data_IF_637677148836
#
_entry.id   IF_637677148836
#
_cell.length_a   1.000
_cell.length_b   1.000
_cell.length_c   1.000
_cell.angle_alpha   90.00
_cell.angle_beta   90.00
_cell.angle_gamma   90.00
#
_symmetry.space_group_name_H-M   'P 1'
#
loop_
_entity.id
_entity.type
_entity.pdbx_description
1 polymer ?
#
# COMPACT_ATOMS: atom_id res chain seq x y z
N UNK A 1 -1.88 -8.62 -4.49
CA UNK A 1 -1.61 -9.83 -3.67
C UNK A 1 -2.75 -9.48 -2.59
N UNK A 2 -3.47 -11.36 -2.81
CA UNK A 2 -4.16 -11.45 -1.68
C UNK A 2 -3.26 -11.01 -0.16
N UNK A 3 -3.76 -10.11 0.68
CA UNK A 3 -3.79 -10.18 1.95
C UNK A 3 -3.73 -10.92 2.72
N UNK A 4 -3.28 -11.54 3.53
CA UNK A 4 -3.10 -13.18 4.54
C UNK A 4 -1.97 -12.91 5.38
N UNK A 5 -2.42 -13.77 6.30
CA UNK A 5 -1.01 -14.85 6.87
C UNK A 5 0.27 -14.66 6.99
N UNK A 6 0.86 -14.79 5.57
CA UNK A 6 1.59 -14.78 4.48
C UNK A 6 2.51 -13.51 4.67
N UNK A 7 2.13 -12.41 4.66
CA UNK A 7 2.55 -11.19 4.38
C UNK A 7 3.39 -10.85 5.99
N UNK A 8 4.78 -10.17 5.44
CA UNK A 8 5.67 -9.69 6.75
C UNK A 8 6.99 -11.06 6.32
N UNK A 9 7.86 -10.34 7.11
CA UNK A 9 9.49 -11.03 7.66
C UNK A 9 9.25 -12.02 8.61
N UNK A 10 8.23 -11.98 9.80
CA UNK A 10 8.21 -12.86 10.76
C UNK A 10 6.42 -13.05 10.68
N UNK A 11 6.84 -14.85 11.25
CA UNK A 11 5.40 -14.61 11.97
C UNK A 11 4.75 -14.47 13.31
N UNK A 12 3.72 -15.35 13.66
CA UNK A 12 3.06 -14.82 14.82
C UNK A 12 3.86 -15.02 15.90
N UNK A 13 5.02 -16.06 15.73
CA UNK A 13 6.07 -16.22 17.03
C UNK A 13 7.16 -15.73 16.30
N UNK A 14 7.30 -14.63 16.00
CA UNK A 14 8.66 -13.59 15.64
C UNK A 14 9.77 -14.62 14.85
N UNK A 15 9.30 -15.35 14.85
CA UNK A 15 10.42 -16.64 13.84
C UNK A 15 10.48 -15.87 12.39
N UNK A 16 11.63 -15.77 11.82
CA UNK A 16 11.82 -15.35 10.45
C UNK A 16 11.23 -16.09 9.13
N UNK A 17 10.20 -16.10 8.78
CA UNK A 17 9.80 -16.71 7.89
C UNK A 17 10.84 -17.15 7.00
N UNK A 18 11.84 -16.73 6.33
CA UNK A 18 12.60 -16.68 5.50
C UNK A 18 13.66 -17.15 5.81
N UNK A 19 14.31 -18.49 5.52
CA UNK A 19 15.93 -19.40 5.56
C UNK A 19 16.95 -18.41 5.34
N UNK A 20 17.60 -17.49 5.92
CA UNK A 20 18.75 -17.29 5.88
C UNK A 20 19.96 -17.55 5.69
N UNK A 21 19.64 -19.46 5.80
CA UNK A 21 20.89 -19.74 5.79
C UNK A 21 20.43 -21.09 4.54
N UNK A 22 21.86 -21.25 3.84
CA UNK A 22 21.01 -22.72 3.12
C UNK A 22 21.00 -22.12 1.56
N UNK A 23 20.93 -23.48 0.89
CA UNK A 23 20.97 -22.80 -0.92
C UNK A 23 20.05 -22.15 -0.83
N UNK A 24 19.75 -20.85 -1.65
CA UNK A 24 18.29 -19.89 -2.02
C UNK A 24 18.17 -20.76 -3.09
N UNK A 25 16.80 -21.52 -3.18
CA UNK A 25 16.19 -22.28 -3.91
C UNK A 25 15.47 -21.19 -4.98
N UNK A 26 16.61 -20.06 -5.33
CA UNK A 26 15.42 -19.31 -6.53
C UNK A 26 15.10 -20.04 -7.48
N UNK A 27 13.99 -20.56 -7.62
CA UNK A 27 13.83 -20.48 -9.29
C UNK A 27 13.75 -19.65 -10.00
N UNK A 28 14.88 -20.15 -10.55
CA UNK A 28 15.67 -18.72 -11.72
C UNK A 28 14.62 -19.02 -13.09
N UNK A 29 13.36 -17.98 -12.82
CA UNK A 29 12.17 -17.88 -13.85
C UNK A 29 13.02 -16.31 -14.06
N UNK A 30 12.98 -15.51 -15.59
CA UNK A 30 13.53 -15.00 -15.71
C UNK A 30 12.57 -13.57 -15.30
N UNK A 31 11.30 -13.51 -15.31
CA UNK A 31 10.37 -12.35 -13.94
C UNK A 31 11.49 -12.20 -13.03
N UNK A 32 12.10 -12.97 -12.03
CA UNK A 32 12.98 -12.42 -11.12
C UNK A 32 14.13 -11.27 -11.21
N UNK A 33 14.71 -11.09 -12.47
CA UNK A 33 15.60 -10.61 -13.38
C UNK A 33 15.00 -9.05 -13.65
N UNK A 34 13.54 -9.23 -13.92
CA UNK A 34 12.62 -7.73 -14.12
C UNK A 34 12.92 -6.59 -13.10
N UNK A 35 12.77 -6.78 -12.28
CA UNK A 35 12.93 -5.83 -10.97
C UNK A 35 13.71 -4.95 -10.95
N UNK A 36 15.00 -6.26 -11.34
CA UNK A 36 16.52 -5.97 -11.15
C UNK A 36 16.82 -4.98 -11.77
N UNK A 37 16.68 -5.44 -13.39
CA UNK A 37 16.67 -4.61 -14.73
C UNK A 37 16.30 -3.09 -14.94
N UNK A 38 14.48 -2.77 -14.51
CA UNK A 38 14.03 -2.15 -14.47
C UNK A 38 14.53 -1.01 -12.73
N UNK A 39 15.01 -1.40 -11.97
CA UNK A 39 15.98 -0.31 -10.97
C UNK A 39 17.38 -0.39 -11.43
N UNK A 40 18.04 -1.10 -12.39
CA UNK A 40 19.38 -0.60 -13.18
C UNK A 40 18.90 0.98 -14.22
N UNK A 41 17.77 0.34 -14.59
CA UNK A 41 17.23 1.42 -16.19
C UNK A 41 16.60 2.99 -15.59
N UNK A 42 17.16 3.50 -14.45
CA UNK A 42 17.07 5.04 -13.66
C UNK A 42 17.93 5.88 -14.81
N UNK A 43 17.04 6.66 -14.92
CA UNK A 43 17.40 7.84 -16.54
C UNK A 43 18.20 8.67 -15.53
N UNK A 44 19.57 8.65 -15.58
CA UNK A 44 20.73 9.93 -14.78
C UNK A 44 20.90 10.87 -15.68
N UNK A 45 20.60 10.95 -16.07
CA UNK A 45 20.18 12.21 -17.50
C UNK A 45 18.99 12.19 -18.03
N UNK A 46 18.39 13.74 -18.21
CA UNK A 46 16.57 13.74 -17.93
C UNK A 46 16.89 14.68 -19.76
N UNK A 47 18.12 14.80 -20.02
CA UNK A 47 18.17 15.27 -21.46
C UNK A 47 17.48 13.88 -22.75
N UNK A 48 18.57 12.77 -22.14
CA UNK A 48 18.25 11.10 -22.91
C UNK A 48 16.89 10.74 -22.77
N UNK A 49 16.11 10.96 -21.70
CA UNK A 49 14.57 11.33 -21.31
C UNK A 49 13.60 12.05 -22.35
N UNK A 50 13.65 12.52 -22.55
CA UNK A 50 13.34 14.19 -22.87
C UNK A 50 13.61 13.58 -24.64
N UNK A 51 15.03 12.98 -25.41
CA UNK A 51 14.75 12.61 -26.40
C UNK A 51 13.76 11.55 -26.69
N UNK A 52 14.10 10.30 -25.96
CA UNK A 52 13.68 8.85 -25.94
C UNK A 52 11.93 9.34 -26.30
N UNK A 53 11.19 10.19 -25.09
CA UNK A 53 10.27 10.25 -25.67
C UNK A 53 9.16 11.03 -26.70
N UNK A 54 10.06 12.13 -26.85
CA UNK A 54 9.97 12.99 -28.23
C UNK A 54 10.57 11.99 -29.36
N UNK A 55 11.10 11.11 -29.70
CA UNK A 55 11.06 10.10 -30.69
C UNK A 55 10.32 9.09 -30.69
N UNK A 56 9.71 8.39 -29.62
CA UNK A 56 8.64 7.56 -29.15
C UNK A 56 7.07 8.61 -30.23
N UNK A 57 6.88 9.72 -28.96
CA UNK A 57 5.79 10.42 -29.61
C UNK A 57 5.57 10.29 -31.10
N UNK A 58 6.70 10.87 -31.45
CA UNK A 58 6.90 11.24 -33.12
C UNK A 58 6.43 9.74 -34.23
N UNK A 59 7.48 8.56 -33.57
CA UNK A 59 6.84 7.61 -33.82
C UNK A 59 5.08 7.01 -34.04
N UNK A 60 4.72 7.23 -33.02
CA UNK A 60 3.15 6.91 -32.71
C UNK A 60 2.28 7.93 -33.31
N UNK A 61 2.73 9.11 -33.32
CA UNK A 61 2.19 9.89 -34.08
C UNK A 61 1.85 9.47 -35.71
N UNK A 62 3.11 8.80 -36.02
CA UNK A 62 3.13 8.17 -37.23
C UNK A 62 2.84 7.02 -37.49
N UNK A 63 2.62 6.21 -36.73
CA UNK A 63 1.72 5.38 -36.77
C UNK A 63 0.07 5.61 -36.70
N UNK A 64 -0.26 6.46 -36.00
CA UNK A 64 -1.70 7.20 -35.62
C UNK A 64 -2.18 7.17 -37.22
N UNK A 65 -1.43 8.31 -37.75
CA UNK A 65 -2.08 8.81 -39.38
C UNK A 65 -1.83 7.70 -40.20
N UNK A 66 -0.75 6.42 -40.24
CA UNK A 66 -0.86 5.26 -40.68
C UNK A 66 -2.34 4.79 -40.66
N UNK A 67 -2.99 3.98 -39.51
CA UNK A 67 -4.40 3.87 -39.31
C UNK A 67 -5.34 4.92 -39.73
N UNK A 68 -5.40 6.23 -39.84
CA UNK A 68 -6.06 7.03 -40.18
C UNK A 68 -6.64 7.19 -41.77
N UNK A 69 -6.36 6.40 -43.04
CA UNK A 69 -5.98 6.40 -43.95
C UNK A 69 -7.17 6.92 -44.77
N UNK A 70 -8.82 6.66 -44.16
CA UNK A 70 -9.74 7.08 -44.82
C UNK A 70 -9.96 8.51 -44.64
N UNK A 71 -9.65 9.62 -43.45
CA UNK A 71 -9.25 10.72 -43.38
C UNK A 71 -8.60 11.23 -43.99
N UNK A 72 -8.61 13.04 -44.23
CA UNK A 72 -8.06 14.14 -44.64
C UNK A 72 -6.93 13.99 -43.62
N UNK A 73 -5.51 14.56 -44.07
CA UNK A 73 -4.15 14.68 -43.16
C UNK A 73 -4.73 15.98 -42.22
N UNK A 74 -5.77 16.99 -42.65
CA UNK A 74 -5.96 17.85 -41.63
C UNK A 74 -6.65 17.38 -40.37
N UNK A 75 -7.50 16.07 -40.54
CA UNK A 75 -8.66 15.56 -39.86
C UNK A 75 -7.54 14.32 -38.82
N UNK A 76 -6.88 14.10 -39.83
CA UNK A 76 -6.07 12.64 -38.80
C UNK A 76 -4.86 13.06 -37.99
N UNK A 77 -4.22 14.11 -38.75
CA UNK A 77 -3.25 15.20 -37.83
C UNK A 77 -3.60 15.30 -36.52
N UNK A 78 -5.01 16.22 -35.84
CA UNK A 78 -5.25 16.59 -34.80
C UNK A 78 -5.69 15.29 -33.73
N UNK A 79 -6.57 14.12 -34.22
CA UNK A 79 -7.20 12.78 -34.03
C UNK A 79 -5.77 12.24 -33.27
N UNK A 80 -4.61 12.03 -33.77
CA UNK A 80 -3.39 11.17 -34.09
C UNK A 80 -2.67 11.90 -32.78
N UNK A 81 -2.54 12.93 -32.72
CA UNK A 81 -1.78 14.20 -31.27
C UNK A 81 -2.94 13.83 -30.50
N UNK A 82 -4.38 13.83 -30.60
CA UNK A 82 -4.64 13.68 -28.95
C UNK A 82 -4.72 12.28 -28.62
N UNK A 83 -4.82 11.05 -29.59
CA UNK A 83 -4.50 10.00 -29.20
C UNK A 83 -3.19 9.69 -28.42
N UNK A 84 -2.19 10.29 -29.28
CA UNK A 84 -0.50 9.57 -28.78
C UNK A 84 -0.82 10.64 -27.38
N UNK A 85 -1.20 11.85 -27.51
CA UNK A 85 -0.96 12.40 -25.85
C UNK A 85 -1.68 11.67 -24.55
N UNK A 86 -3.16 11.23 -25.03
CA UNK A 86 -3.76 10.62 -24.20
C UNK A 86 -2.82 9.00 -23.78
N UNK A 87 -2.12 8.47 -24.96
CA UNK A 87 -1.82 7.27 -24.35
C UNK A 87 -0.97 7.28 -23.70
N UNK A 88 0.55 8.16 -23.83
CA UNK A 88 1.64 8.49 -22.91
C UNK A 88 1.03 9.21 -21.45
N UNK A 89 -0.04 9.67 -21.65
CA UNK A 89 -0.24 10.70 -20.07
C UNK A 89 -0.56 8.92 -19.39
N UNK A 90 -1.70 8.51 -19.91
CA UNK A 90 -2.31 7.55 -18.85
C UNK A 90 -1.55 6.07 -18.82
N UNK A 91 -0.45 6.21 -19.51
CA UNK A 91 0.75 5.28 -19.23
C UNK A 91 1.96 5.34 -18.67
N UNK A 92 1.96 6.76 -18.64
CA UNK A 92 2.78 7.57 -18.15
C UNK A 92 2.79 7.49 -16.58
N UNK A 93 1.92 8.02 -15.97
CA UNK A 93 1.40 7.52 -14.60
C UNK A 93 1.35 6.94 -13.80
N UNK A 94 0.75 5.33 -14.63
CA UNK A 94 0.88 3.96 -14.23
C UNK A 94 2.56 3.70 -14.52
N UNK A 95 3.07 3.82 -15.20
CA UNK A 95 4.85 4.02 -15.28
C UNK A 95 5.58 4.67 -14.16
N UNK A 96 5.32 5.31 -13.98
CA UNK A 96 5.58 6.23 -13.16
C UNK A 96 5.12 5.64 -11.45
N UNK A 97 3.86 5.36 -10.96
CA UNK A 97 3.32 4.99 -9.78
C UNK A 97 4.15 3.37 -9.71
N UNK A 98 4.13 2.64 -10.99
CA UNK A 98 5.52 1.12 -10.81
C UNK A 98 6.56 1.41 -10.73
N UNK A 99 7.35 2.65 -11.43
CA UNK A 99 8.32 2.73 -10.90
C UNK A 99 9.11 3.38 -9.63
N UNK A 100 8.12 4.11 -9.22
CA UNK A 100 8.41 4.44 -7.62
C UNK A 100 8.33 3.24 -6.67
N UNK A 101 7.36 2.46 -7.24
CA UNK A 101 7.28 1.49 -6.22
C UNK A 101 8.55 0.25 -6.08
N UNK A 102 8.73 0.40 -7.25
CA UNK A 102 10.28 -0.40 -7.66
C UNK A 102 11.49 0.28 -7.43
N UNK A 103 11.81 1.68 -7.09
CA UNK A 103 13.16 2.09 -7.19
C UNK A 103 13.04 2.48 -5.58
N UNK A 104 12.15 2.54 -5.17
CA UNK A 104 11.36 2.87 -3.25
C UNK A 104 12.20 4.18 -2.91
N UNK A 105 11.65 4.40 -1.98
CA UNK A 105 12.50 5.97 -1.37
C UNK A 105 14.14 5.86 -1.39
N UNK A 106 14.31 7.06 -1.96
CA UNK A 106 16.09 7.24 -2.00
C UNK A 106 16.92 7.13 -1.21
N UNK A 107 16.08 7.43 0.13
CA UNK A 107 16.20 7.18 1.86
C UNK A 107 15.39 6.02 2.29
N UNK A 108 15.60 4.64 1.89
CA UNK A 108 14.64 4.37 2.87
C UNK A 108 15.15 4.17 4.38
N UNK A 109 13.72 4.44 5.25
CA UNK A 109 13.89 4.55 6.53
C UNK A 109 14.06 2.82 7.27
N UNK A 110 14.84 2.91 7.73
CA UNK A 110 15.35 1.95 8.38
C UNK A 110 15.35 2.11 9.57
N UNK A 111 13.95 1.07 10.62
CA UNK A 111 13.69 1.01 11.49
C UNK A 111 14.55 0.04 12.37
N UNK A 112 15.85 -0.22 12.81
CA UNK A 112 16.39 -1.67 13.42
C UNK A 112 15.89 -1.92 14.52
N UNK A 113 15.47 -2.78 14.83
CA UNK A 113 15.35 -3.25 16.45
C UNK A 113 16.08 -3.11 17.05
N UNK A 114 15.59 -2.34 18.17
CA UNK A 114 16.28 -1.72 19.70
C UNK A 114 15.84 -3.14 20.52
N UNK A 115 17.29 -3.74 20.73
CA UNK A 115 17.64 -5.13 21.31
C UNK A 115 17.04 -4.80 23.24
N UNK A 116 17.54 -3.65 23.41
CA UNK A 116 17.05 -2.98 24.58
C UNK A 116 16.68 -1.81 24.70
N UNK A 117 15.75 -1.40 25.34
CA UNK A 117 15.43 0.00 25.59
C UNK A 117 15.87 0.55 26.38
N UNK A 118 16.70 1.49 27.06
CA UNK A 118 17.28 2.15 28.13
C UNK A 118 16.04 3.18 28.69
N UNK A 119 15.54 2.47 29.64
CA UNK A 119 14.64 2.55 30.87
C UNK A 119 12.95 1.90 30.44
N UNK A 120 12.14 2.49 31.14
CA UNK A 120 10.60 2.28 30.94
C UNK A 120 10.39 2.04 29.59
N UNK A 121 9.40 1.23 29.33
CA UNK A 121 8.94 1.12 28.15
C UNK A 121 8.18 2.41 27.85
N UNK A 122 7.88 3.19 27.26
CA UNK A 122 7.14 3.80 26.41
C UNK A 122 5.39 3.34 26.43
N UNK A 123 4.84 4.11 26.58
CA UNK A 123 3.19 4.07 26.91
C UNK A 123 2.72 3.73 25.10
N UNK A 124 2.20 2.88 24.52
CA UNK A 124 2.00 2.56 23.44
C UNK A 124 -0.17 2.67 23.02
N UNK A 125 -0.30 3.53 22.29
CA UNK A 125 -1.71 2.94 21.64
C UNK A 125 -1.80 2.99 20.50
N UNK A 126 -2.55 1.86 20.21
CA UNK A 126 -2.58 1.14 18.99
C UNK A 126 -4.07 1.31 18.59
N UNK A 127 -4.47 2.11 17.38
CA UNK A 127 -5.35 2.29 16.87
C UNK A 127 -5.89 1.57 15.90
N UNK A 128 -7.11 1.13 15.89
CA UNK A 128 -7.90 0.23 15.15
C UNK A 128 -9.26 0.86 14.37
N UNK A 129 -8.66 0.89 13.51
CA UNK A 129 -9.96 1.79 12.50
C UNK A 129 -10.71 0.79 12.20
N UNK A 130 -12.33 0.78 12.19
CA UNK A 130 -13.45 0.13 11.76
C UNK A 130 -13.94 0.98 11.15
N UNK A 131 -14.61 -0.06 10.17
CA UNK A 131 -16.30 0.58 9.57
C UNK A 131 -16.63 -0.78 9.20
N UNK A 132 -18.02 -0.95 9.32
CA UNK A 132 -19.01 -1.88 8.79
C UNK A 132 -17.82 -3.52 8.83
N UNK A 133 -17.31 -3.48 9.46
CA UNK A 133 -16.17 -4.94 9.73
C UNK A 133 -17.09 -6.05 10.27
N UNK A 134 -17.05 -7.11 9.55
CA UNK A 134 -17.79 -8.32 10.31
C UNK A 134 -17.21 -8.91 12.21
N UNK A 135 -18.03 -8.54 12.83
CA UNK A 135 -17.67 -8.79 13.99
C UNK A 135 -16.97 -9.73 14.91
N UNK A 136 -16.66 -10.80 14.02
CA UNK A 136 -16.02 -11.92 14.53
C UNK A 136 -14.49 -11.95 13.68
N UNK A 137 -14.09 -11.31 13.07
CA UNK A 137 -12.91 -10.70 12.25
C UNK A 137 -12.32 -10.12 13.20
N UNK A 138 -13.25 -8.33 13.81
CA UNK A 138 -12.58 -7.72 14.65
C UNK A 138 -12.17 -8.38 15.96
N UNK A 139 -12.92 -9.48 16.68
CA UNK A 139 -12.66 -9.89 17.87
C UNK A 139 -11.79 -10.57 17.67
N UNK A 140 -10.79 -11.22 16.62
CA UNK A 140 -9.97 -12.11 16.26
C UNK A 140 -8.62 -11.33 16.62
N UNK A 141 -8.60 -10.16 15.84
CA UNK A 141 -8.18 -8.99 15.94
C UNK A 141 -7.99 -8.51 17.08
N UNK A 142 -8.70 -8.27 18.32
CA UNK A 142 -8.54 -7.76 19.60
C UNK A 142 -8.02 -9.24 20.83
N UNK A 143 -8.44 -10.35 20.21
CA UNK A 143 -7.80 -11.52 20.68
C UNK A 143 -5.98 -11.55 20.27
N UNK A 144 -5.33 -10.89 19.05
CA UNK A 144 -4.67 -10.74 18.77
C UNK A 144 -3.82 -9.82 19.77
N UNK A 145 -4.35 -8.86 19.73
CA UNK A 145 -3.83 -7.71 20.65
C UNK A 145 -3.65 -7.93 22.01
N UNK A 146 -4.43 -8.92 22.33
CA UNK A 146 -4.57 -8.79 23.89
C UNK A 146 -3.14 -10.09 24.74
N UNK A 147 -2.94 -10.74 23.18
CA UNK A 147 -1.64 -11.45 23.56
C UNK A 147 -0.25 -10.60 23.43
N UNK A 148 -0.22 -9.73 23.16
CA UNK A 148 1.44 -9.32 23.04
C UNK A 148 1.77 -8.91 24.36
N UNK A 149 3.14 -9.35 24.53
CA UNK A 149 4.15 -9.25 25.49
C UNK A 149 4.30 -7.90 25.85
N UNK A 150 3.71 -7.11 25.59
CA UNK A 150 4.19 -5.10 25.87
C UNK A 150 3.60 -4.74 27.22
N UNK A 151 3.96 -4.12 28.38
CA UNK A 151 3.38 -3.78 29.60
C UNK A 151 2.75 -2.89 29.47
N UNK A 152 2.93 -1.93 28.45
CA UNK A 152 2.20 -0.57 28.70
C UNK A 152 1.68 -0.24 27.22
N UNK A 153 0.74 -0.65 26.83
CA UNK A 153 -0.30 -0.60 25.91
C UNK A 153 -1.62 -0.15 26.22
N UNK A 154 -2.34 0.70 25.02
CA UNK A 154 -3.88 0.49 25.37
C UNK A 154 -4.61 0.04 23.26
N UNK A 155 -5.53 -0.59 23.64
CA UNK A 155 -6.33 -0.78 22.17
C UNK A 155 -7.26 0.54 22.11
N UNK A 156 -7.28 1.24 20.87
CA UNK A 156 -8.43 2.19 20.47
C UNK A 156 -9.23 1.58 19.52
N UNK A 157 -10.46 1.10 19.98
CA UNK A 157 -10.74 0.88 18.26
C UNK A 157 -12.22 1.93 18.20
N UNK A 158 -11.90 2.01 16.89
CA UNK A 158 -12.03 3.60 15.79
C UNK A 158 -13.47 3.22 15.38
N UNK A 159 -14.81 2.55 15.37
CA UNK A 159 -15.99 2.47 15.08
C UNK A 159 -16.38 3.94 13.82
N UNK A 160 -16.21 3.67 12.36
CA UNK A 160 -16.38 4.66 12.20
C UNK A 160 -17.60 4.52 10.85
N UNK A 161 -18.55 5.35 11.30
CA UNK A 161 -20.33 5.54 10.29
C UNK A 161 -20.73 4.16 9.82
N UNK A 162 -20.47 3.23 10.89
CA UNK A 162 -21.23 1.83 11.10
C UNK A 162 -22.56 2.49 11.34
N UNK A 163 -23.58 2.00 10.69
CA UNK A 163 -25.01 2.53 11.01
C UNK A 163 -25.35 1.41 11.74
N UNK A 164 -25.55 0.17 11.16
CA UNK A 164 -25.87 -0.86 11.52
C UNK A 164 -25.52 -1.75 13.48
N UNK A 165 -26.45 -1.39 14.36
CA UNK A 165 -26.18 -1.74 15.35
C UNK A 165 -25.85 -3.34 15.84
N UNK A 166 -26.38 -4.27 15.11
CA UNK A 166 -25.78 -5.29 15.08
C UNK A 166 -24.59 -5.69 14.92
N UNK A 167 -23.35 -4.56 14.37
CA UNK A 167 -21.83 -4.85 13.39
C UNK A 167 -21.65 -4.40 15.00
N UNK A 168 -21.21 -3.09 15.20
CA UNK A 168 -20.93 -2.60 16.46
C UNK A 168 -20.85 -2.47 18.17
N UNK A 169 -22.22 -3.29 18.23
CA UNK A 169 -22.54 -3.65 19.67
C UNK A 169 -21.97 -4.66 19.78
N UNK A 170 -21.90 -5.37 19.14
CA UNK A 170 -21.23 -7.20 19.82
C UNK A 170 -19.48 -6.78 20.22
N UNK A 171 -18.81 -5.98 19.47
CA UNK A 171 -17.41 -5.28 19.63
C UNK A 171 -17.15 -4.81 20.95
N UNK A 172 -18.38 -3.65 20.81
CA UNK A 172 -18.31 -3.05 22.57
C UNK A 172 -18.42 -4.14 23.66
N UNK A 173 -19.10 -4.94 23.63
CA UNK A 173 -19.74 -5.87 24.95
C UNK A 173 -18.37 -6.74 24.92
N UNK A 174 -17.57 -7.01 23.69
CA UNK A 174 -16.77 -7.75 23.59
C UNK A 174 -15.48 -6.91 24.12
N UNK A 175 -14.92 -5.79 23.61
CA UNK A 175 -14.25 -4.41 24.55
C UNK A 175 -14.58 -4.71 25.79
N UNK A 176 -15.33 -4.67 26.43
CA UNK A 176 -15.76 -4.78 27.76
C UNK A 176 -15.37 -5.74 29.04
N UNK A 177 -15.84 -7.30 27.82
CA UNK A 177 -15.20 -8.22 28.28
C UNK A 177 -13.22 -8.62 28.97
N UNK A 178 -12.88 -7.98 27.67
CA UNK A 178 -11.36 -7.67 27.60
C UNK A 178 -10.74 -7.28 28.51
N UNK A 179 -11.56 -5.80 29.41
CA UNK A 179 -11.13 -5.39 30.21
C UNK A 179 -10.57 -3.69 29.81
N UNK A 180 -10.39 -3.10 30.59
CA UNK A 180 -9.74 -1.88 30.22
C UNK A 180 -8.91 -1.08 29.45
N UNK A 181 -8.08 -1.71 29.01
CA UNK A 181 -7.09 -1.41 27.89
C UNK A 181 -7.53 -1.16 26.66
N UNK A 182 -8.70 -1.92 26.30
CA UNK A 182 -9.57 -1.82 25.15
C UNK A 182 -10.68 -1.29 24.86
N UNK A 183 -10.91 -0.21 24.43
CA UNK A 183 -11.88 1.06 24.39
C UNK A 183 -12.29 1.75 23.05
N UNK A 184 -13.66 0.95 23.00
CA UNK A 184 -14.33 1.49 21.58
C UNK A 184 -14.88 3.06 21.77
N UNK A 185 -14.94 3.81 20.33
CA UNK A 185 -15.52 4.64 20.03
C UNK A 185 -16.42 4.64 18.99
N UNK A 186 -17.33 4.51 19.09
CA UNK A 186 -18.29 4.70 17.41
C UNK A 186 -18.68 6.07 17.92
N UNK A 187 -17.93 6.55 16.32
CA UNK A 187 -18.72 7.67 15.82
C UNK A 187 -19.57 7.75 14.55
N UNK A 188 -20.87 8.04 14.55
CA UNK A 188 -21.41 8.54 13.57
C UNK A 188 -22.23 10.00 13.32
N UNK A 189 -22.30 10.88 12.73
CA UNK A 189 -21.30 10.62 11.68
C UNK A 189 -19.76 11.22 11.69
N UNK A 190 -18.75 10.65 11.42
CA UNK A 190 -17.13 10.79 11.27
C UNK A 190 -16.70 11.39 9.83
N UNK A 191 -16.40 12.62 9.98
CA UNK A 191 -15.72 13.17 8.33
C UNK A 191 -14.55 12.43 7.90
N UNK A 192 -13.70 12.56 6.88
CA UNK A 192 -12.68 11.79 6.34
C UNK A 192 -12.29 10.22 6.69
N UNK A 193 -13.39 9.61 6.75
CA UNK A 193 -13.20 7.89 6.35
C UNK A 193 -12.32 7.82 7.46
N UNK A 194 -11.32 6.50 7.05
CA UNK A 194 -9.95 5.88 7.85
C UNK A 194 -9.32 7.27 8.08
N UNK A 195 -8.93 8.21 7.60
CA UNK A 195 -8.32 9.12 7.85
C UNK A 195 -8.87 10.25 8.81
N UNK A 196 -9.99 10.51 8.84
CA UNK A 196 -10.92 10.99 10.22
C UNK A 196 -10.98 10.28 11.16
N UNK A 197 -10.86 8.79 11.20
CA UNK A 197 -10.99 7.60 12.30
C UNK A 197 -9.60 7.76 12.92
N UNK A 198 -8.08 8.06 11.86
CA UNK A 198 -7.00 8.30 13.00
C UNK A 198 -6.63 9.65 13.42
N UNK A 199 -7.34 10.39 13.15
CA UNK A 199 -7.17 11.82 13.39
C UNK A 199 -8.30 12.21 15.06
N UNK A 200 -9.47 11.09 15.43
CA UNK A 200 -10.29 11.38 16.19
C UNK A 200 -9.64 11.72 17.51
N UNK A 201 -8.80 11.19 18.22
CA UNK A 201 -7.98 11.30 19.28
C UNK A 201 -6.72 12.23 19.07
#
# INVERSE_FOLDING_TARGET
>A
GLRGPHWGLFDAQRKIKLPLEGPVKIRASWRSEVPRLVADWQPDNWRTTVLIFAALYTLLVGVGISYAQPLSMWVALPIALVWVTSLLIGTGIQGYEFLESCWGPEKPRSFPPLRAYPGPLPKVSIHVPCYNEPPDMVKLTLDALQRLDYPNFEVLIIDNNTQDPEVWEPIEQYCRQLGPRFRLFHVNPLSGFKSGALNYL
#
